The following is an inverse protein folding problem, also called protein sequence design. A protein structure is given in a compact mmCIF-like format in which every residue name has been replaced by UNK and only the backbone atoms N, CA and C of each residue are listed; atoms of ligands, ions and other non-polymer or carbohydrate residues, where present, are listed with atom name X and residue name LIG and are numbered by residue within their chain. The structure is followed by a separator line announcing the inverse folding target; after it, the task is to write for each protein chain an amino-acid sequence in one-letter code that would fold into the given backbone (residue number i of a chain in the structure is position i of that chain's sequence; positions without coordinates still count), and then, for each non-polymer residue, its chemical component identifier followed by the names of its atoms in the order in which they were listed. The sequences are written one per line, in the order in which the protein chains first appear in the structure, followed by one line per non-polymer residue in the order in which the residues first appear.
data_IF_978519127617
#
_entry.id   IF_978519127617
#
_cell.length_a   1.000
_cell.length_b   1.000
_cell.length_c   1.000
_cell.angle_alpha   90.00
_cell.angle_beta   90.00
_cell.angle_gamma   90.00
#
_symmetry.space_group_name_H-M   'P 1'
#
loop_
_entity.id
_entity.type
_entity.pdbx_description
1 polymer ?
#
# COMPACT_ATOMS: atom_id res chain seq x y z
N UNK A 1 10.84 -8.25 3.97
CA UNK A 1 9.78 -7.09 4.10
C UNK A 1 9.70 -6.44 5.10
N UNK A 2 9.06 -6.91 6.21
CA UNK A 2 8.89 -6.36 7.47
C UNK A 2 9.79 -5.48 8.15
N UNK A 3 11.07 -5.96 8.03
CA UNK A 3 12.27 -4.27 8.64
C UNK A 3 11.96 -3.44 7.90
N UNK A 4 11.76 -3.22 6.69
CA UNK A 4 11.59 -1.85 5.90
C UNK A 4 10.04 -1.21 5.88
N UNK A 5 9.23 -2.03 6.29
CA UNK A 5 7.91 -1.36 6.57
C UNK A 5 7.98 -0.89 7.97
N UNK A 6 8.16 -1.34 9.10
CA UNK A 6 8.48 -0.96 10.13
C UNK A 6 9.14 0.26 10.34
N UNK A 7 10.59 0.39 9.64
CA UNK A 7 11.73 1.76 9.38
C UNK A 7 10.81 2.65 8.92
N UNK A 8 9.92 2.63 7.82
CA UNK A 8 9.01 3.48 6.91
C UNK A 8 7.98 4.23 7.94
N UNK A 9 7.55 3.30 8.57
CA UNK A 9 6.22 3.55 9.82
C UNK A 9 7.18 4.25 10.66
N UNK A 10 7.86 4.26 11.33
CA UNK A 10 8.60 4.77 12.25
C UNK A 10 9.16 6.29 12.00
N UNK A 11 8.97 6.46 10.75
CA UNK A 11 9.66 7.97 10.47
C UNK A 11 8.39 8.64 9.93
N UNK A 12 6.86 8.06 9.97
CA UNK A 12 5.48 8.93 9.22
C UNK A 12 5.32 9.85 11.10
N UNK A 13 5.30 11.03 9.90
CA UNK A 13 5.03 12.01 10.75
C UNK A 13 2.79 12.32 11.09
N UNK A 14 2.29 11.93 12.24
CA UNK A 14 1.03 12.06 11.68
C UNK A 14 0.51 13.51 11.75
N UNK A 15 1.23 14.62 11.55
CA UNK A 15 1.05 16.02 11.77
C UNK A 15 1.28 16.50 9.81
N UNK A 16 1.82 15.85 9.33
CA UNK A 16 2.58 16.13 7.66
C UNK A 16 1.02 16.28 6.93
N UNK A 17 1.33 17.57 6.50
CA UNK A 17 -0.01 18.25 5.50
C UNK A 17 0.06 17.52 4.28
N UNK A 18 1.31 16.94 3.55
CA UNK A 18 1.67 16.28 2.51
C UNK A 18 1.74 14.71 3.21
N UNK A 19 0.60 13.76 2.58
CA UNK A 19 1.14 12.47 2.60
C UNK A 19 2.36 11.91 1.91
N UNK A 20 2.79 10.40 2.60
CA UNK A 20 3.55 10.17 1.97
C UNK A 20 2.86 8.49 1.28
N UNK A 21 3.66 8.22 -0.76
CA UNK A 21 3.11 7.11 -1.15
C UNK A 21 4.17 5.89 -1.33
N UNK A 22 3.86 5.69 -0.61
CA UNK A 22 5.02 3.60 -0.64
C UNK A 22 4.58 3.10 -1.66
N UNK A 23 5.83 2.93 -2.50
CA UNK A 23 5.16 2.12 -3.66
C UNK A 23 6.40 0.69 -3.23
N UNK A 24 5.72 -0.71 -3.25
CA UNK A 24 6.57 -1.40 -2.83
C UNK A 24 6.63 -2.81 -3.67
N UNK A 25 7.65 -2.95 -4.54
CA UNK A 25 7.87 -3.86 -5.65
C UNK A 25 8.30 -4.81 -5.13
N UNK A 26 7.59 -5.87 -5.82
CA UNK A 26 7.52 -7.60 -5.22
C UNK A 26 7.74 -8.38 -6.86
N UNK A 27 8.91 -9.51 -7.20
CA UNK A 27 8.70 -10.02 -8.10
C UNK A 27 8.25 -11.96 -7.29
N UNK A 28 7.63 -12.10 -5.83
CA UNK A 28 7.11 -13.10 -5.27
C UNK A 28 6.40 -12.63 -4.17
N UNK A 29 5.53 -13.33 -3.35
CA UNK A 29 4.71 -13.62 -2.43
C UNK A 29 5.55 -13.25 -1.32
N UNK A 30 5.07 -12.22 0.26
CA UNK A 30 5.68 -12.33 1.11
C UNK A 30 5.47 -13.59 1.87
N UNK A 31 6.63 -13.94 2.78
CA UNK A 31 6.41 -15.17 3.32
C UNK A 31 5.89 -14.37 4.76
N UNK A 32 5.64 -13.63 5.87
CA UNK A 32 4.96 -13.25 6.89
C UNK A 32 3.60 -12.54 7.00
N UNK A 33 2.90 -13.23 6.48
CA UNK A 33 1.39 -12.89 6.36
C UNK A 33 0.55 -12.37 7.60
N UNK A 34 1.02 -12.69 8.16
CA UNK A 34 -0.16 -11.98 9.82
C UNK A 34 0.91 -10.65 9.85
N UNK A 35 2.49 -10.75 9.91
CA UNK A 35 2.90 -10.06 10.53
C UNK A 35 2.62 -8.50 9.26
N UNK A 36 2.76 -8.50 8.36
CA UNK A 36 2.38 -7.24 7.02
C UNK A 36 1.34 -6.92 8.04
N UNK A 37 0.37 -7.83 7.66
CA UNK A 37 -1.41 -7.67 8.31
C UNK A 37 -1.54 -6.88 9.27
N UNK A 38 -0.76 -7.18 10.31
CA UNK A 38 -0.31 -6.27 11.10
C UNK A 38 -0.03 -4.85 11.28
N UNK A 39 0.96 -4.96 10.28
CA UNK A 39 1.85 -3.83 10.15
C UNK A 39 0.59 -2.59 9.39
N UNK A 40 0.29 -3.22 8.11
CA UNK A 40 -0.78 -2.54 7.66
C UNK A 40 -1.92 -1.87 8.40
N UNK A 41 -2.49 -2.67 9.67
CA UNK A 41 -3.39 -2.67 10.05
C UNK A 41 -3.09 -1.06 10.78
N UNK A 42 -1.48 -1.01 11.13
CA UNK A 42 -1.44 -0.36 12.14
C UNK A 42 -1.25 0.89 11.83
N UNK A 43 -0.39 0.84 10.36
CA UNK A 43 -0.16 2.36 9.40
C UNK A 43 -1.18 2.64 9.25
N UNK A 44 -2.81 1.72 9.06
CA UNK A 44 -4.13 2.71 8.65
C UNK A 44 -4.13 4.22 9.43
N UNK A 45 -3.54 4.40 10.48
CA UNK A 45 -3.87 5.77 11.37
C UNK A 45 -2.40 6.85 10.57
N UNK A 46 -1.95 6.95 10.01
CA UNK A 46 -0.66 7.43 9.22
C UNK A 46 -1.16 7.67 8.17
N UNK A 47 -0.56 9.18 7.87
CA UNK A 47 -0.82 9.56 6.69
C UNK A 47 0.37 8.92 5.27
N UNK A 48 0.31 7.98 5.19
CA UNK A 48 0.59 6.89 3.99
C UNK A 48 -0.48 6.05 3.65
N UNK A 49 -0.02 6.26 2.19
CA UNK A 49 -0.81 5.18 1.31
C UNK A 49 0.45 3.90 0.77
N UNK A 50 0.40 2.76 0.62
CA UNK A 50 0.98 1.64 0.73
C UNK A 50 0.52 1.03 -0.79
N UNK A 51 1.09 0.90 -2.03
CA UNK A 51 0.57 0.44 -3.45
C UNK A 51 1.68 -0.65 -3.62
N UNK A 52 1.31 -1.80 -3.36
CA UNK A 52 2.04 -3.13 -3.31
C UNK A 52 1.62 -3.51 -4.97
N UNK A 53 2.90 -3.68 -5.87
CA UNK A 53 3.59 -4.20 -7.25
C UNK A 53 3.73 -5.45 -7.27
N UNK A 54 3.19 -6.34 -7.54
CA UNK A 54 3.57 -7.87 -8.27
C UNK A 54 4.13 -7.59 -9.80
N UNK A 55 5.66 -8.22 -9.90
CA UNK A 55 6.19 -8.28 -10.88
C UNK A 55 6.59 -9.53 -11.27
N UNK A 56 5.76 -10.11 -12.52
CA UNK A 56 5.64 -11.82 -12.73
C UNK A 56 4.75 -12.53 -12.95
N UNK A 57 4.57 -13.94 -12.85
CA UNK A 57 3.72 -14.99 -12.63
C UNK A 57 3.34 -15.65 -11.10
N UNK A 58 4.39 -14.84 -10.03
CA UNK A 58 4.03 -15.28 -8.79
C UNK A 58 2.59 -15.44 -8.47
N UNK A 59 2.75 -16.39 -7.49
CA UNK A 59 1.33 -16.39 -6.83
C UNK A 59 1.35 -15.27 -5.49
N UNK A 60 0.74 -14.04 -4.99
CA UNK A 60 1.41 -12.97 -4.27
C UNK A 60 0.55 -12.99 -3.35
N UNK A 61 -0.38 -14.03 -3.22
CA UNK A 61 -1.32 -14.91 -1.76
C UNK A 61 -1.20 -14.06 -0.82
N UNK A 62 -0.80 -12.68 0.14
CA UNK A 62 -1.22 -11.90 1.06
C UNK A 62 -2.00 -10.76 0.78
N UNK A 63 -1.10 -9.92 -0.78
CA UNK A 63 -1.26 -8.97 -0.83
C UNK A 63 -2.21 -8.94 -1.80
N UNK A 64 -2.74 -9.90 -2.27
CA UNK A 64 -4.51 -9.77 -2.82
C UNK A 64 -5.36 -10.05 -1.75
N UNK A 65 -5.01 -10.22 -0.18
CA UNK A 65 -5.71 -10.22 0.77
C UNK A 65 -6.13 -8.67 1.37
N UNK A 66 -5.09 -7.98 0.92
CA UNK A 66 -5.16 -6.76 1.85
C UNK A 66 -5.68 -5.68 1.38
N UNK A 67 -6.75 -6.33 0.40
CA UNK A 67 -8.33 -5.58 -0.09
C UNK A 67 -9.32 -5.92 0.46
N UNK A 68 -9.14 -7.10 1.17
CA UNK A 68 -10.79 -7.90 1.92
C UNK A 68 -9.57 -7.07 4.01
N UNK A 69 -8.78 -6.44 3.82
CA UNK A 69 -8.43 -6.41 5.20
C UNK A 69 -9.54 -5.63 5.88
N UNK A 70 -9.73 -6.81 7.14
CA UNK A 70 -11.08 -5.85 8.03
C UNK A 70 -9.84 -4.86 9.22
N UNK A 71 -10.50 -4.45 9.88
CA UNK A 71 -9.61 -3.76 11.49
C UNK A 71 -8.72 -2.67 11.02
N UNK A 72 -8.96 -1.82 10.28
CA UNK A 72 -7.82 -1.04 9.57
C UNK A 72 -9.02 0.38 9.91
N UNK A 73 -8.50 1.33 10.40
CA UNK A 73 -9.13 2.83 10.44
C UNK A 73 -9.50 3.20 9.06
N UNK A 74 -8.91 3.09 7.95
CA UNK A 74 -9.01 4.01 6.21
C UNK A 74 -8.45 2.71 5.81
N UNK A 75 -8.97 2.25 4.42
CA UNK A 75 -8.28 1.67 3.72
C UNK A 75 -6.92 2.48 2.98
N UNK A 76 -5.89 1.50 3.31
CA UNK A 76 -4.32 2.61 3.47
C UNK A 76 -3.74 1.63 2.43
N UNK A 77 -4.00 0.94 1.81
CA UNK A 77 -2.90 -0.28 0.60
C UNK A 77 -3.95 -0.77 -0.25
N UNK A 78 -3.42 -0.90 -1.45
CA UNK A 78 -3.66 -1.20 -2.71
C UNK A 78 -2.58 -2.46 -3.24
N UNK A 79 -3.34 -3.13 -3.98
CA UNK A 79 -2.29 -4.54 -4.40
C UNK A 79 -2.59 -4.38 -5.76
N UNK A 80 -1.47 -4.71 -6.94
CA UNK A 80 -1.91 -4.86 -8.47
C UNK A 80 -0.58 -6.15 -8.87
N UNK A 81 -1.11 -6.58 -10.08
CA UNK A 81 0.19 -7.50 -10.18
C UNK A 81 0.35 -7.08 -12.11
N UNK A 82 1.68 -7.07 -12.63
CA UNK A 82 1.81 -6.79 -13.78
C UNK A 82 3.08 -8.21 -13.90
N UNK A 83 2.62 -8.57 -15.65
CA UNK A 83 3.34 -9.34 -16.02
C UNK A 83 4.85 -9.13 -16.31
N UNK A 84 5.05 -7.73 -17.09
CA UNK A 84 6.35 -7.33 -17.21
C UNK A 84 5.22 -5.83 -17.79
N UNK A 85 6.10 -4.73 -16.31
CA UNK A 85 5.91 -3.56 -16.21
C UNK A 85 5.88 -2.50 -17.66
N UNK A 86 7.40 -2.99 -17.71
CA UNK A 86 7.89 -2.56 -19.47
C UNK A 86 6.87 -2.67 -20.76
N UNK A 87 6.05 -3.25 -20.63
CA UNK A 87 4.58 -3.62 -21.87
C UNK A 87 3.59 -2.44 -21.58
N UNK A 88 3.57 -1.88 -19.99
CA UNK A 88 3.04 -1.07 -20.03
C UNK A 88 3.19 1.06 -20.66
N UNK A 89 1.93 1.56 -21.46
CA UNK A 89 2.29 3.16 -21.11
C UNK A 89 2.90 3.76 -20.24
N UNK A 90 3.54 4.68 -19.33
CA UNK A 90 3.83 5.86 -18.52
C UNK A 90 2.17 5.74 -17.70
N UNK A 91 0.98 5.86 -19.15
CA UNK A 91 0.04 6.68 -18.49
C UNK A 91 -0.73 5.07 -18.20
N UNK A 92 -0.49 3.94 -18.49
CA UNK A 92 -1.32 3.08 -17.78
C UNK A 92 -0.73 2.57 -16.67
N UNK A 93 0.38 2.66 -16.39
CA UNK A 93 1.46 2.64 -14.99
C UNK A 93 0.92 3.53 -14.24
N UNK A 94 0.89 4.91 -14.16
CA UNK A 94 0.39 5.69 -13.48
C UNK A 94 -0.97 5.60 -12.90
N UNK A 95 -2.00 4.98 -13.81
CA UNK A 95 -3.46 4.77 -13.29
C UNK A 95 -3.64 3.56 -12.49
N UNK A 96 -2.64 2.49 -12.69
CA UNK A 96 -2.73 1.46 -11.84
C UNK A 96 -1.91 2.08 -10.05
N UNK A 97 -0.90 2.58 -10.64
CA UNK A 97 -0.46 2.85 -9.32
C UNK A 97 -1.30 4.05 -8.46
N UNK A 98 -2.08 4.58 -8.93
CA UNK A 98 -2.95 5.45 -8.09
C UNK A 98 -3.99 5.09 -7.94
N UNK A 99 -4.65 3.92 -8.66
CA UNK A 99 -5.82 3.81 -8.75
C UNK A 99 -6.78 3.98 -7.59
N UNK A 100 -6.37 3.00 -6.03
CA UNK A 100 -7.64 3.39 -4.79
C UNK A 100 -6.44 4.75 -4.29
N UNK A 101 -5.58 5.22 -4.27
CA UNK A 101 -5.10 6.69 -3.82
C UNK A 101 -6.05 7.75 -3.83
N UNK A 102 -6.51 8.09 -4.74
CA UNK A 102 -7.38 9.06 -4.34
C UNK A 102 -8.94 9.11 -3.38
N UNK A 103 -9.30 7.48 -3.79
CA UNK A 103 -10.37 7.30 -2.57
C UNK A 103 -9.76 7.40 -1.20
N UNK A 104 -8.24 6.87 -0.86
CA UNK A 104 -7.54 7.13 0.38
C UNK A 104 -7.59 8.45 0.93
N UNK A 105 -7.44 9.35 -0.06
CA UNK A 105 -6.93 10.32 0.25
C UNK A 105 -8.26 11.16 0.73
N UNK A 106 -9.32 11.18 0.29
CA UNK A 106 -11.15 11.55 1.10
C UNK A 106 -11.06 10.35 2.11
N UNK A 107 -11.25 9.27 2.04
CA UNK A 107 -10.90 8.40 3.32
C UNK A 107 -10.64 8.92 4.67
N UNK A 108 -9.09 9.23 4.37
CA UNK A 108 -7.69 9.51 5.42
C UNK A 108 -8.43 11.47 5.73
N UNK A 109 -8.50 11.55 5.23
CA UNK A 109 -9.14 13.08 5.25
C UNK A 109 -10.80 13.26 6.21
N UNK A 110 -11.55 12.06 5.79
CA UNK A 110 -12.69 12.23 6.63
C UNK A 110 -12.32 11.79 8.08
N UNK A 111 -11.33 10.38 8.23
CA UNK A 111 -10.85 10.04 9.44
C UNK A 111 -10.03 10.99 9.91
N UNK A 112 -9.51 11.62 9.86
CA UNK A 112 -8.08 13.16 10.31
C UNK A 112 -7.26 12.66 10.26
N UNK A 113 -7.17 10.88 9.77
CA UNK A 113 -5.06 10.89 9.45
C UNK A 113 -4.53 11.55 8.39
N UNK A 114 -5.55 12.41 7.60
CA UNK A 114 -4.23 13.43 6.61
C UNK A 114 -5.53 15.06 7.20
N UNK A 115 -4.40 15.66 7.04
CA UNK A 115 -5.27 16.97 7.44
C UNK A 115 -5.83 17.96 6.32
#
# INVERSE_FOLDING_TARGET
EIPIMEEIIGTLDKTAAVPTLVLFFTDGGFHAKAQITTLIRTASGLPAFWQFIGIGKSSFGVLEKLDNLTGRLVDNAGFFAVENVDTLSDAALYELLLSEYPDWLRAARNARVLS
#
